data_IF_841821978278
#
_entry.id   IF_841821978278
#
_cell.length_a   1.000
_cell.length_b   1.000
_cell.length_c   1.000
_cell.angle_alpha   90.00
_cell.angle_beta   90.00
_cell.angle_gamma   90.00
#
_symmetry.space_group_name_H-M   'P 1'
#
loop_
_entity.id
_entity.type
_entity.pdbx_description
1 polymer ?
#
# COMPACT_ATOMS: atom_id res chain seq x y z
N UNK A 1 -1.04 -16.48 15.92
CA UNK A 1 -0.47 -16.29 15.15
C UNK A 1 -1.03 -15.99 14.07
N UNK A 2 -1.75 -14.43 13.73
CA UNK A 2 -2.48 -14.79 12.44
C UNK A 2 -2.34 -15.11 11.08
N UNK A 3 -3.14 -16.10 10.94
CA UNK A 3 -3.25 -16.90 9.47
C UNK A 3 -2.71 -16.08 8.43
N UNK A 4 -1.25 -16.01 7.85
CA UNK A 4 -1.26 -15.26 6.85
C UNK A 4 -1.60 -15.66 5.43
N UNK A 5 -3.30 -14.92 5.35
CA UNK A 5 -3.67 -14.93 4.13
C UNK A 5 -2.64 -14.50 3.10
N UNK A 6 -2.54 -15.52 2.51
CA UNK A 6 -2.15 -15.07 1.34
C UNK A 6 -1.69 -14.30 0.27
N UNK A 7 -2.01 -12.93 0.07
CA UNK A 7 -2.39 -11.86 0.01
C UNK A 7 -2.05 -12.27 -2.18
N UNK A 8 -3.09 -12.07 -2.77
CA UNK A 8 -3.14 -11.80 -4.27
C UNK A 8 -2.16 -10.15 -4.51
N UNK A 9 -1.64 -10.22 -5.68
CA UNK A 9 -0.83 -8.98 -6.07
C UNK A 9 -2.01 -7.78 -5.89
N UNK A 10 -3.05 -8.55 -6.67
CA UNK A 10 -4.43 -7.30 -6.73
C UNK A 10 -4.77 -6.37 -5.16
N UNK A 11 -5.11 -8.00 -4.15
CA UNK A 11 -5.52 -7.74 -3.04
C UNK A 11 -4.47 -7.00 -2.21
N UNK A 12 -3.23 -6.90 -2.71
CA UNK A 12 -1.94 -6.23 -1.47
C UNK A 12 -1.91 -4.88 -2.03
N UNK A 13 -2.04 -4.50 -3.33
CA UNK A 13 -2.00 -3.43 -4.29
C UNK A 13 -3.28 -2.65 -3.54
N UNK A 14 -4.48 -3.29 -3.46
CA UNK A 14 -5.95 -2.51 -3.12
C UNK A 14 -5.69 -2.24 -1.61
N UNK A 15 -5.01 -2.86 -1.23
CA UNK A 15 -4.86 -2.43 0.09
C UNK A 15 -3.54 -1.30 0.56
N UNK A 16 -3.14 -1.38 -0.01
CA UNK A 16 -1.87 -0.18 -0.31
C UNK A 16 -2.51 0.57 -0.45
N UNK A 17 -3.56 0.89 -1.39
CA UNK A 17 -4.51 2.08 -1.94
C UNK A 17 -5.29 2.64 -0.78
N UNK A 18 -5.74 1.83 -0.45
CA UNK A 18 -7.21 2.13 0.77
C UNK A 18 -6.22 2.35 1.67
N UNK A 19 -5.01 1.99 2.80
CA UNK A 19 -4.13 2.42 3.57
C UNK A 19 -3.67 3.89 3.07
N UNK A 20 -3.15 4.21 1.86
CA UNK A 20 -2.77 6.00 1.31
C UNK A 20 -3.44 6.71 1.28
N UNK A 21 -4.85 6.30 0.80
CA UNK A 21 -6.08 7.10 0.65
C UNK A 21 -6.56 7.49 2.14
N UNK A 22 -7.04 6.70 3.40
CA UNK A 22 -7.18 7.07 4.43
C UNK A 22 -6.09 7.67 5.86
N UNK A 23 -5.04 7.88 5.18
CA UNK A 23 -3.67 8.19 5.66
C UNK A 23 -3.54 9.99 5.41
N UNK A 24 -4.05 10.17 3.77
CA UNK A 24 -4.39 11.52 3.39
C UNK A 24 -6.02 11.88 3.90
N UNK A 25 -6.95 11.32 3.79
CA UNK A 25 -8.07 11.51 4.33
C UNK A 25 -8.22 11.92 6.16
N UNK A 26 -7.01 11.62 6.27
CA UNK A 26 -7.24 11.48 8.15
C UNK A 26 -6.18 12.75 9.10
N UNK A 27 -5.32 13.13 7.81
CA UNK A 27 -4.14 14.07 8.40
C UNK A 27 -4.12 15.10 7.37
N UNK A 28 -2.49 15.95 7.50
CA UNK A 28 -2.78 17.28 6.58
C UNK A 28 -1.94 16.37 5.60
N UNK A 29 -2.15 15.52 5.13
CA UNK A 29 -0.63 14.95 4.32
C UNK A 29 -1.52 15.23 3.11
N UNK A 30 -0.85 15.06 2.18
CA UNK A 30 -1.26 15.32 0.23
C UNK A 30 -0.65 14.44 -0.39
N UNK A 31 -1.36 13.71 -1.44
CA UNK A 31 -0.38 12.72 -2.52
C UNK A 31 0.58 13.27 -3.34
N UNK A 32 1.65 13.22 -3.52
CA UNK A 32 2.48 14.12 -4.86
C UNK A 32 1.61 13.98 -5.79
N UNK A 33 1.73 15.07 -6.72
CA UNK A 33 0.97 15.86 -7.79
C UNK A 33 1.03 14.53 -9.26
N UNK A 34 1.89 13.69 -9.02
CA UNK A 34 2.41 12.99 -10.18
C UNK A 34 1.52 11.25 -9.80
N UNK A 35 0.44 11.13 -10.10
CA UNK A 35 -0.09 9.85 -9.92
C UNK A 35 0.99 8.81 -10.01
N UNK A 36 1.70 8.44 -11.08
CA UNK A 36 2.44 7.36 -11.79
C UNK A 36 3.31 7.13 -10.79
N UNK A 37 3.91 8.06 -9.85
CA UNK A 37 5.04 8.37 -8.73
C UNK A 37 4.16 7.50 -7.55
N UNK A 38 3.16 7.83 -7.29
CA UNK A 38 2.23 7.47 -6.14
C UNK A 38 1.91 5.98 -6.28
N UNK A 39 1.37 5.90 -7.55
CA UNK A 39 1.08 4.57 -7.80
C UNK A 39 2.16 2.87 -8.10
N UNK A 40 3.44 3.46 -8.37
CA UNK A 40 4.52 2.85 -8.49
C UNK A 40 4.74 2.37 -6.69
N UNK A 41 4.60 3.56 -5.88
CA UNK A 41 5.17 3.58 -4.33
C UNK A 41 4.17 2.53 -3.62
N UNK A 42 2.21 2.55 -4.16
CA UNK A 42 1.92 1.65 -3.54
C UNK A 42 1.61 0.00 -3.75
N UNK A 43 2.32 0.23 -5.46
CA UNK A 43 2.48 -1.22 -5.64
C UNK A 43 3.58 -1.74 -4.88
N UNK A 44 4.82 -0.91 -4.34
CA UNK A 44 5.86 -1.82 -3.51
C UNK A 44 5.54 -1.91 -2.59
N UNK A 45 4.53 -0.81 -2.19
CA UNK A 45 3.85 -1.13 -0.31
C UNK A 45 3.35 -2.72 -0.46
N UNK A 46 2.62 -2.95 -1.39
CA UNK A 46 1.09 -3.88 -1.75
C UNK A 46 2.23 -5.05 -1.66
N UNK A 47 3.31 -4.95 -2.71
CA UNK A 47 4.34 -6.12 -2.62
C UNK A 47 5.40 -6.56 -1.08
N UNK A 48 5.73 -5.56 -0.31
CA UNK A 48 6.31 -5.99 0.37
C UNK A 48 5.01 -6.64 1.87
N UNK A 49 4.10 -6.32 1.77
CA UNK A 49 2.83 -6.71 2.74
C UNK A 49 2.47 -8.11 2.31
N UNK A 50 2.53 -8.09 0.96
CA UNK A 50 2.72 -9.69 0.58
C UNK A 50 3.74 -10.34 0.87
N UNK A 51 5.19 -10.09 0.27
CA UNK A 51 5.77 -11.11 0.65
C UNK A 51 6.63 -10.91 1.94
N UNK A 52 6.64 -9.73 2.44
CA UNK A 52 7.15 -9.52 3.80
C UNK A 52 6.31 -9.38 5.25
N UNK A 53 4.89 -9.58 4.89
CA UNK A 53 3.84 -9.31 6.24
C UNK A 53 3.39 -7.53 6.55
N UNK A 54 4.42 -6.98 6.02
CA UNK A 54 4.29 -5.45 6.19
C UNK A 54 4.55 -4.77 5.26
N UNK A 55 4.42 -3.48 5.01
CA UNK A 55 3.96 -2.28 4.30
C UNK A 55 5.12 -1.74 4.28
N UNK A 56 6.51 -2.17 4.14
CA UNK A 56 8.26 -1.25 4.50
C UNK A 56 8.38 -0.67 3.03
N UNK A 57 9.24 0.65 3.60
CA UNK A 57 9.23 1.46 2.75
C UNK A 57 9.63 0.63 1.50
N UNK A 58 9.09 0.78 -0.03
CA UNK A 58 9.86 0.53 -0.95
C UNK A 58 10.79 1.47 -1.68
#
# INVERSE_FOLDING_TARGET
MSTKRELTEEEALQRAVKFSERYVQRGPYEFFPEPEVVEEVQKGLGENERLQGYRYCP
#
